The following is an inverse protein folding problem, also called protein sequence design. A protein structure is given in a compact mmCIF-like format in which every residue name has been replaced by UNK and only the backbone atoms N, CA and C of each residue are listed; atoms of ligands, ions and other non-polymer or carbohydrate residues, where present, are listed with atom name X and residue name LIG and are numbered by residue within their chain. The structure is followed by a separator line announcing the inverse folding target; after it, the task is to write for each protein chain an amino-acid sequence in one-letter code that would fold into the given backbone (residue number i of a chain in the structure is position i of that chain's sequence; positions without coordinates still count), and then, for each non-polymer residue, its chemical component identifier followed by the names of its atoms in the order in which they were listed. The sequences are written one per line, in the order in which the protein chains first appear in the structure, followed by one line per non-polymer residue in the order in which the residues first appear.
data_IF_556212747140
#
_entry.id   IF_556212747140
#
_cell.length_a   1.000
_cell.length_b   1.000
_cell.length_c   1.000
_cell.angle_alpha   90.00
_cell.angle_beta   90.00
_cell.angle_gamma   90.00
#
_symmetry.space_group_name_H-M   'P 1'
#
loop_
_entity.id
_entity.type
_entity.pdbx_description
1 polymer ?
#
# COMPACT_ATOMS: atom_id res chain seq x y z
N UNK A 1 -90.84 39.03 -20.49
CA UNK A 1 -90.37 38.24 -20.23
C UNK A 1 -88.44 38.88 -19.74
N UNK A 2 -88.22 38.98 -18.59
CA UNK A 2 -87.13 39.84 -18.36
C UNK A 2 -85.91 38.84 -17.85
N UNK A 3 -85.06 39.42 -18.90
CA UNK A 3 -83.45 38.64 -18.67
C UNK A 3 -83.21 38.85 -17.22
N UNK A 4 -82.59 37.34 -17.00
CA UNK A 4 -82.06 37.47 -15.64
C UNK A 4 -80.48 37.30 -15.99
N UNK A 5 -79.84 38.17 -15.40
CA UNK A 5 -78.36 38.44 -15.50
C UNK A 5 -77.51 37.34 -14.58
N UNK A 6 -76.75 36.62 -16.07
CA UNK A 6 -75.87 35.26 -15.27
C UNK A 6 -74.67 35.91 -13.66
N UNK A 7 -74.46 34.75 -13.14
CA UNK A 7 -74.10 35.07 -11.61
C UNK A 7 -72.44 35.37 -11.98
N UNK A 8 -71.79 36.50 -11.78
CA UNK A 8 -70.33 36.70 -11.98
C UNK A 8 -69.22 35.46 -11.55
N UNK A 9 -68.46 35.47 -12.05
CA UNK A 9 -67.42 34.07 -12.48
C UNK A 9 -66.44 34.24 -10.73
N UNK A 10 -66.48 33.31 -10.17
CA UNK A 10 -65.47 33.22 -8.92
C UNK A 10 -64.38 33.58 -10.01
N UNK A 11 -63.21 33.84 -8.95
CA UNK A 11 -62.20 34.04 -9.00
C UNK A 11 -61.13 33.22 -8.82
N UNK A 12 -60.03 33.32 -10.05
CA UNK A 12 -59.30 31.75 -9.81
C UNK A 12 -58.85 31.23 -8.44
N UNK A 13 -58.97 30.51 -8.63
CA UNK A 13 -58.37 30.03 -7.05
C UNK A 13 -56.78 29.85 -6.92
N UNK A 14 -55.72 30.82 -6.48
CA UNK A 14 -54.32 30.58 -6.07
C UNK A 14 -54.28 29.65 -5.96
N UNK A 15 -53.44 28.69 -6.82
CA UNK A 15 -52.75 27.58 -6.42
C UNK A 15 -51.76 28.02 -5.48
N UNK A 16 -51.56 27.29 -3.78
CA UNK A 16 -50.25 27.53 -2.97
C UNK A 16 -48.88 27.41 -4.03
N UNK A 17 -48.11 28.31 -4.40
CA UNK A 17 -47.47 27.81 -4.79
C UNK A 17 -46.34 28.00 -3.53
N UNK A 18 -46.27 26.60 -3.54
CA UNK A 18 -45.27 25.94 -2.25
C UNK A 18 -43.83 26.67 -2.59
N UNK A 19 -43.53 27.81 -2.97
CA UNK A 19 -42.24 28.34 -2.69
C UNK A 19 -41.15 28.21 -1.60
N UNK A 20 -40.78 27.42 -1.30
CA UNK A 20 -40.12 26.83 -0.19
C UNK A 20 -39.17 28.17 -0.13
N UNK A 21 -39.31 29.60 0.81
CA UNK A 21 -38.61 30.61 0.31
C UNK A 21 -37.19 30.42 1.01
N UNK A 22 -36.36 30.98 0.06
CA UNK A 22 -34.95 30.62 1.15
C UNK A 22 -34.57 31.22 2.17
N UNK A 23 -36.08 31.82 3.16
CA UNK A 23 -36.19 32.73 4.24
C UNK A 23 -36.54 31.46 4.93
N UNK A 24 -37.57 30.85 4.86
CA UNK A 24 -38.15 29.49 5.60
C UNK A 24 -37.07 28.52 5.80
N UNK A 25 -36.25 28.14 4.91
CA UNK A 25 -34.96 27.28 5.27
C UNK A 25 -33.93 28.06 5.97
N UNK A 26 -33.82 29.19 5.77
CA UNK A 26 -32.34 29.84 6.36
C UNK A 26 -33.25 29.85 7.79
N UNK A 27 -34.30 30.50 8.14
CA UNK A 27 -34.94 30.16 9.56
C UNK A 27 -34.77 28.74 10.27
N UNK A 28 -35.56 27.61 9.89
CA UNK A 28 -35.36 26.64 10.57
C UNK A 28 -33.50 26.24 10.57
N UNK A 29 -32.57 26.33 9.64
CA UNK A 29 -31.42 25.97 9.52
C UNK A 29 -30.29 26.95 10.96
N UNK A 30 -31.05 28.24 11.15
CA UNK A 30 -30.58 29.12 11.81
C UNK A 30 -30.90 28.43 13.73
N UNK A 31 -32.38 28.09 13.49
CA UNK A 31 -33.22 27.81 14.51
C UNK A 31 -32.69 26.41 15.28
N UNK A 32 -32.07 25.20 13.86
CA UNK A 32 -31.43 24.29 14.84
C UNK A 32 -29.69 23.45 14.16
N UNK A 33 -29.33 24.62 14.45
CA UNK A 33 -28.12 24.96 13.93
C UNK A 33 -27.17 23.78 14.70
N UNK A 34 -27.32 24.20 15.71
CA UNK A 34 -26.38 23.23 16.97
C UNK A 34 -26.61 21.92 16.25
N UNK A 35 -27.79 21.11 15.68
CA UNK A 35 -28.01 19.80 15.11
C UNK A 35 -26.91 20.11 13.69
N UNK A 36 -26.72 20.00 12.89
CA UNK A 36 -25.45 20.89 12.09
C UNK A 36 -23.93 21.02 12.41
N UNK A 37 -24.27 21.16 13.58
CA UNK A 37 -22.68 21.17 13.69
C UNK A 37 -22.47 20.15 15.11
N UNK A 38 -23.33 19.55 15.06
CA UNK A 38 -23.18 18.00 16.06
C UNK A 38 -23.01 16.82 14.99
N UNK A 39 -23.66 17.15 13.80
CA UNK A 39 -23.53 16.12 12.33
C UNK A 39 -21.90 16.08 12.13
N UNK A 40 -21.88 17.05 11.98
CA UNK A 40 -20.19 18.03 11.19
C UNK A 40 -19.53 17.59 12.01
N UNK A 41 -19.76 17.76 13.63
CA UNK A 41 -18.01 17.18 14.52
C UNK A 41 -18.07 15.46 14.23
N UNK A 42 -19.55 15.19 14.59
CA UNK A 42 -19.75 13.27 14.79
C UNK A 42 -18.93 13.22 13.08
N UNK A 43 -19.58 13.59 11.71
CA UNK A 43 -18.58 13.36 10.43
C UNK A 43 -17.25 13.66 10.64
N UNK A 44 -16.66 14.71 11.22
CA UNK A 44 -15.72 14.96 10.90
C UNK A 44 -14.58 14.19 11.88
N UNK A 45 -14.86 13.74 12.94
CA UNK A 45 -14.43 12.85 13.88
C UNK A 45 -14.30 11.05 13.46
N UNK A 46 -15.25 11.12 12.54
CA UNK A 46 -15.43 9.43 11.59
C UNK A 46 -14.24 9.85 10.90
N UNK A 47 -14.67 10.98 9.89
CA UNK A 47 -13.18 10.87 8.83
C UNK A 47 -12.15 10.47 9.25
N UNK A 48 -12.11 11.63 10.35
CA UNK A 48 -10.43 11.29 10.77
C UNK A 48 -10.37 10.19 11.32
N UNK A 49 -10.75 9.46 11.74
CA UNK A 49 -10.63 8.00 12.22
C UNK A 49 -10.44 6.89 10.91
N UNK A 50 -11.05 7.06 10.58
CA UNK A 50 -10.81 6.50 8.81
C UNK A 50 -9.96 6.93 8.46
N UNK A 51 -9.38 8.17 8.04
CA UNK A 51 -8.32 8.55 7.42
C UNK A 51 -6.70 8.27 8.28
N UNK A 52 -7.20 8.15 9.55
CA UNK A 52 -6.34 7.91 10.59
C UNK A 52 -5.81 6.34 10.34
N UNK A 53 -6.50 5.35 9.72
CA UNK A 53 -6.34 3.92 9.31
C UNK A 53 -5.67 3.51 8.49
N UNK A 54 -5.87 4.59 7.43
CA UNK A 54 -5.36 4.37 5.91
C UNK A 54 -3.80 4.38 5.87
N UNK A 55 -3.30 3.32 5.08
CA UNK A 55 -2.13 3.17 4.66
C UNK A 55 -1.93 4.07 3.08
N UNK A 56 -0.43 4.86 3.49
CA UNK A 56 -0.29 5.23 2.32
C UNK A 56 0.15 4.47 1.19
N UNK A 57 0.01 4.75 0.32
CA UNK A 57 0.58 3.79 -1.10
C UNK A 57 0.95 4.74 -1.92
N UNK A 58 1.81 4.25 -2.20
CA UNK A 58 3.13 4.84 -2.91
C UNK A 58 3.08 4.79 -4.13
N UNK A 59 3.12 4.67 -5.50
CA UNK A 59 3.39 4.51 -6.99
C UNK A 59 4.19 5.35 -7.36
N UNK A 60 5.31 4.48 -7.95
CA UNK A 60 6.68 5.19 -8.56
C UNK A 60 6.77 4.76 -9.75
N UNK A 61 6.83 5.45 -11.03
CA UNK A 61 7.14 4.96 -12.07
C UNK A 61 8.53 5.39 -12.38
N UNK A 62 9.45 4.44 -13.24
CA UNK A 62 11.08 4.32 -13.43
C UNK A 62 10.84 4.36 -15.13
N UNK A 63 11.45 5.03 -16.10
CA UNK A 63 11.71 5.12 -17.01
C UNK A 63 13.32 4.22 -17.11
N UNK A 64 13.47 3.36 -17.97
CA UNK A 64 14.92 2.82 -18.27
C UNK A 64 15.01 3.64 -19.63
N UNK A 65 16.39 4.29 -20.07
CA UNK A 65 16.81 4.04 -21.49
C UNK A 65 17.40 3.22 -21.82
N UNK A 66 17.09 2.43 -23.31
CA UNK A 66 18.51 1.31 -23.57
C UNK A 66 18.95 2.14 -24.91
N UNK A 67 20.57 2.30 -23.92
CA UNK A 67 21.44 2.98 -25.30
C UNK A 67 21.61 1.45 -26.21
N UNK A 68 21.37 1.69 -27.55
CA UNK A 68 22.00 0.77 -28.24
C UNK A 68 23.13 0.75 -28.54
N UNK A 69 23.92 -0.22 -28.34
CA UNK A 69 25.38 -0.08 -28.22
C UNK A 69 25.96 -0.51 -29.59
N UNK A 70 25.93 0.24 -30.76
CA UNK A 70 26.39 0.11 -32.00
C UNK A 70 27.78 -0.18 -32.31
N UNK A 71 27.85 -1.44 -31.26
CA UNK A 71 29.62 -1.62 -31.16
C UNK A 71 30.32 -2.93 -32.25
N UNK A 72 29.24 -3.76 -32.90
CA UNK A 72 29.68 -4.27 -34.24
C UNK A 72 28.47 -4.30 -35.16
N UNK A 73 28.49 -3.10 -35.87
CA UNK A 73 27.40 -2.81 -36.91
C UNK A 73 28.05 -3.95 -37.93
N UNK A 74 27.92 -5.04 -37.81
CA UNK A 74 28.20 -5.84 -39.34
C UNK A 74 27.82 -5.39 -40.47
N UNK A 75 28.39 -5.58 -41.74
CA UNK A 75 27.81 -5.17 -42.84
C UNK A 75 26.27 -5.43 -43.28
N UNK A 76 25.65 -7.03 -42.46
CA UNK A 76 24.55 -7.10 -42.61
C UNK A 76 23.32 -5.94 -42.01
N UNK A 77 24.11 -5.36 -40.91
CA UNK A 77 22.94 -4.78 -40.13
C UNK A 77 23.14 -3.62 -40.79
N UNK A 78 24.00 -3.26 -41.35
CA UNK A 78 23.73 -1.18 -42.47
C UNK A 78 22.30 -2.22 -43.72
N UNK A 79 22.86 -2.97 -44.07
CA UNK A 79 21.69 -3.70 -45.37
C UNK A 79 20.38 -3.16 -44.84
N UNK A 80 20.27 -3.94 -43.69
CA UNK A 80 18.86 -4.07 -42.83
C UNK A 80 17.93 -2.98 -42.65
N UNK A 81 19.23 -2.04 -42.11
CA UNK A 81 18.53 -0.58 -41.99
C UNK A 81 18.35 -0.02 -43.28
N UNK A 82 18.71 -0.19 -44.40
CA UNK A 82 19.13 0.82 -45.59
C UNK A 82 17.76 -0.08 -46.52
N UNK A 83 17.52 -0.96 -46.57
CA UNK A 83 16.03 -2.14 -46.79
C UNK A 83 15.09 -1.38 -45.87
N UNK A 84 14.95 -0.81 -44.71
CA UNK A 84 14.15 -0.25 -43.72
C UNK A 84 13.31 -1.42 -42.92
N UNK A 85 13.86 -2.35 -43.22
CA UNK A 85 13.96 -3.23 -41.59
C UNK A 85 14.06 -2.87 -40.56
N UNK A 86 13.72 -1.98 -39.85
CA UNK A 86 13.62 -1.54 -38.43
C UNK A 86 14.22 -2.84 -37.13
N UNK A 87 15.80 -2.92 -37.16
CA UNK A 87 16.48 -3.54 -36.39
C UNK A 87 15.97 -3.39 -34.56
N UNK A 88 16.00 -1.98 -34.61
CA UNK A 88 15.89 -1.57 -33.07
C UNK A 88 14.55 -1.96 -32.86
N UNK A 89 13.29 -1.90 -33.33
CA UNK A 89 12.16 -2.28 -32.76
C UNK A 89 12.13 -3.81 -32.00
N UNK A 90 12.74 -4.62 -33.14
CA UNK A 90 13.10 -6.01 -32.40
C UNK A 90 14.04 -6.31 -31.25
N UNK A 91 15.11 -5.76 -31.46
CA UNK A 91 16.25 -5.26 -30.32
C UNK A 91 15.56 -5.19 -28.88
N UNK A 92 15.01 -3.75 -29.21
CA UNK A 92 14.03 -2.95 -27.87
C UNK A 92 12.93 -4.04 -27.51
N UNK A 93 12.48 -5.78 -28.34
CA UNK A 93 11.51 -6.32 -28.07
C UNK A 93 12.25 -7.17 -26.66
N UNK A 94 13.03 -7.81 -27.63
CA UNK A 94 14.35 -8.65 -26.74
C UNK A 94 14.59 -8.30 -25.26
N UNK A 95 15.18 -7.20 -25.52
CA UNK A 95 16.05 -6.45 -24.05
C UNK A 95 14.38 -6.24 -22.72
N UNK A 96 13.37 -5.94 -23.47
CA UNK A 96 12.40 -5.76 -22.86
C UNK A 96 11.94 -6.88 -21.91
N UNK A 97 12.21 -8.27 -23.05
CA UNK A 97 11.73 -9.69 -22.20
C UNK A 97 13.24 -9.99 -21.39
N UNK A 98 13.94 -9.56 -21.72
CA UNK A 98 15.52 -10.01 -20.82
C UNK A 98 15.25 -9.79 -19.39
N UNK A 99 14.27 -8.19 -19.23
CA UNK A 99 14.08 -7.53 -18.31
C UNK A 99 12.97 -8.26 -17.57
N UNK A 100 12.17 -8.92 -17.95
CA UNK A 100 11.10 -9.36 -17.49
C UNK A 100 11.48 -10.61 -17.27
N UNK A 101 12.48 -11.41 -17.57
CA UNK A 101 12.59 -12.84 -17.43
C UNK A 101 12.32 -12.93 -15.68
N UNK A 102 11.93 -13.93 -15.23
CA UNK A 102 12.03 -14.37 -13.84
C UNK A 102 13.26 -14.21 -12.85
N UNK A 103 14.28 -15.22 -14.24
CA UNK A 103 15.74 -15.36 -13.70
C UNK A 103 16.00 -13.52 -13.03
N UNK A 104 15.81 -12.34 -13.81
CA UNK A 104 16.46 -11.23 -13.43
C UNK A 104 15.79 -10.79 -12.12
N UNK A 105 14.53 -11.00 -12.43
CA UNK A 105 13.76 -10.42 -11.38
C UNK A 105 13.94 -11.28 -10.07
N UNK A 106 13.97 -12.58 -9.76
CA UNK A 106 14.75 -13.30 -8.80
C UNK A 106 15.61 -12.73 -8.21
N UNK A 107 16.76 -12.87 -9.07
CA UNK A 107 18.32 -12.11 -8.87
C UNK A 107 18.32 -10.41 -8.24
N UNK A 108 17.30 -9.91 -8.79
CA UNK A 108 16.96 -8.65 -8.33
C UNK A 108 16.23 -8.55 -6.94
N UNK A 109 15.26 -9.48 -6.68
CA UNK A 109 14.65 -9.42 -5.19
C UNK A 109 15.70 -10.03 -4.22
N UNK A 110 16.52 -10.13 -4.61
CA UNK A 110 17.72 -11.16 -3.29
C UNK A 110 18.73 -10.40 -3.37
N UNK A 111 19.31 -9.81 -4.39
CA UNK A 111 19.80 -8.62 -4.30
C UNK A 111 20.25 -7.32 -3.66
N UNK A 112 18.30 -7.19 -3.74
CA UNK A 112 17.98 -6.11 -3.05
C UNK A 112 17.07 -6.30 -1.57
N UNK A 113 17.17 -7.64 -1.40
CA UNK A 113 16.68 -8.57 0.16
C UNK A 113 14.79 -7.95 0.35
N UNK A 114 14.30 -7.73 -1.15
CA UNK A 114 13.21 -7.50 -1.05
C UNK A 114 12.01 -8.58 -0.78
N UNK A 115 12.58 -9.42 -0.34
CA UNK A 115 11.98 -11.12 0.06
C UNK A 115 11.12 -10.93 1.25
N UNK A 116 11.82 -9.86 2.09
CA UNK A 116 11.25 -9.14 3.34
C UNK A 116 10.66 -8.11 3.49
N UNK A 117 9.42 -7.69 4.09
CA UNK A 117 8.71 -6.55 4.22
C UNK A 117 8.80 -6.48 5.78
N UNK A 118 9.72 -4.87 6.09
CA UNK A 118 9.26 -4.46 7.43
C UNK A 118 8.27 -3.67 7.58
N UNK A 119 7.12 -4.20 8.94
CA UNK A 119 6.32 -3.11 9.36
C UNK A 119 6.23 -2.82 10.28
N UNK A 120 5.95 -1.41 11.38
CA UNK A 120 5.89 -1.11 12.33
C UNK A 120 4.84 -0.98 12.39
N UNK A 121 3.95 -0.83 13.41
CA UNK A 121 3.03 -0.06 14.00
C UNK A 121 2.76 0.98 14.59
N UNK A 122 2.76 2.23 14.16
CA UNK A 122 3.12 3.36 14.63
C UNK A 122 1.47 4.18 14.84
N UNK A 123 0.70 4.29 16.66
CA UNK A 123 -0.29 4.39 16.61
C UNK A 123 -1.49 4.11 15.67
N UNK A 124 -2.24 4.38 14.79
CA UNK A 124 -3.22 3.59 14.22
C UNK A 124 -2.42 3.16 12.34
N UNK A 125 -1.82 3.33 12.15
CA UNK A 125 -1.02 3.10 10.93
C UNK A 125 0.19 1.93 10.89
N UNK A 126 0.05 1.06 10.09
CA UNK A 126 1.32 0.32 10.25
C UNK A 126 2.22 1.17 8.80
N UNK A 127 3.24 1.42 9.26
CA UNK A 127 4.38 2.01 7.85
C UNK A 127 5.42 0.82 7.96
N UNK A 128 5.52 1.04 6.46
CA UNK A 128 6.76 0.32 6.22
C UNK A 128 8.33 0.78 5.85
N UNK A 129 9.09 0.52 6.78
CA UNK A 129 10.37 0.57 6.98
C UNK A 129 11.55 0.53 5.82
N UNK A 130 10.75 -0.66 4.75
CA UNK A 130 12.16 -0.93 3.96
C UNK A 130 13.90 -1.14 4.62
N UNK A 131 13.76 -0.01 4.07
CA UNK A 131 15.96 0.64 4.35
C UNK A 131 15.87 0.96 5.72
N UNK A 132 14.84 1.69 6.08
CA UNK A 132 15.14 2.42 7.71
C UNK A 132 14.53 1.46 8.74
N UNK A 133 14.91 0.07 8.59
CA UNK A 133 14.51 -1.04 9.33
C UNK A 133 15.65 -0.94 10.57
N UNK A 134 15.30 -1.46 11.91
CA UNK A 134 16.25 -1.59 12.39
C UNK A 134 17.02 -2.78 12.47
N UNK A 135 16.36 -3.76 12.01
CA UNK A 135 16.68 -4.86 11.89
C UNK A 135 16.53 -5.83 10.24
N UNK A 136 17.59 -6.30 9.87
CA UNK A 136 17.69 -7.13 8.79
C UNK A 136 17.36 -8.95 9.47
N UNK A 137 16.85 -9.40 8.70
CA UNK A 137 16.14 -10.74 8.80
C UNK A 137 16.80 -11.81 7.18
N UNK A 138 17.38 -12.46 7.64
CA UNK A 138 18.12 -13.82 6.61
C UNK A 138 17.50 -15.23 7.31
N UNK A 139 16.85 -15.40 6.07
CA UNK A 139 16.79 -16.96 5.91
C UNK A 139 17.25 -18.09 5.63
N UNK A 140 17.53 -19.45 5.76
CA UNK A 140 17.77 -20.46 4.95
C UNK A 140 17.43 -20.99 4.11
N UNK A 141 17.50 -21.54 3.58
CA UNK A 141 17.30 -22.20 2.27
C UNK A 141 15.76 -23.00 2.17
N UNK A 142 15.58 -23.51 3.24
CA UNK A 142 14.14 -23.96 3.67
C UNK A 142 13.16 -22.95 3.76
N UNK A 143 12.79 -21.94 3.35
CA UNK A 143 11.88 -20.37 3.27
C UNK A 143 11.32 -20.63 1.90
N UNK A 144 12.12 -20.75 0.87
CA UNK A 144 11.99 -20.73 -0.48
C UNK A 144 10.49 -20.61 -1.05
N UNK A 145 10.17 -21.51 -0.35
CA UNK A 145 8.37 -21.64 -0.92
C UNK A 145 7.52 -21.12 0.10
N UNK A 146 7.45 -20.29 1.06
CA UNK A 146 6.42 -20.41 1.92
C UNK A 146 6.45 -19.19 2.68
N UNK A 147 4.97 -18.00 1.98
CA UNK A 147 4.51 -16.97 2.51
C UNK A 147 4.36 -17.41 4.31
N UNK A 148 5.08 -16.63 5.39
CA UNK A 148 4.60 -16.43 6.68
C UNK A 148 5.03 -15.04 7.23
N UNK A 149 4.26 -14.34 8.12
CA UNK A 149 4.00 -13.72 8.67
C UNK A 149 4.52 -13.38 10.29
N UNK A 150 5.23 -13.01 10.54
CA UNK A 150 6.18 -13.05 11.88
C UNK A 150 6.19 -11.98 12.61
N UNK A 151 6.30 -11.43 13.82
CA UNK A 151 6.36 -10.79 14.83
C UNK A 151 8.07 -10.62 15.53
N UNK A 152 8.73 -9.31 15.41
CA UNK A 152 9.94 -9.97 16.27
C UNK A 152 10.00 -8.35 16.71
N UNK A 153 10.25 -8.90 18.40
CA UNK A 153 10.01 -8.03 19.42
C UNK A 153 11.46 -7.88 19.80
N UNK A 154 11.78 -6.88 19.25
CA UNK A 154 13.59 -6.73 19.78
C UNK A 154 13.10 -6.10 21.68
N UNK A 155 14.40 -7.22 22.26
CA UNK A 155 14.29 -6.94 23.80
C UNK A 155 15.53 -6.39 24.36
N UNK A 156 15.54 -5.84 25.65
CA UNK A 156 17.41 -5.50 26.12
C UNK A 156 18.25 -6.54 25.89
N UNK A 157 19.45 -5.88 26.40
CA UNK A 157 20.61 -7.32 25.92
C UNK A 157 20.65 -8.53 25.00
N UNK A 158 20.30 -7.53 23.72
CA UNK A 158 20.56 -8.09 22.37
C UNK A 158 19.33 -9.75 22.05
N UNK A 159 18.63 -9.72 23.34
CA UNK A 159 17.68 -10.75 23.14
C UNK A 159 16.41 -10.11 22.20
N UNK A 160 15.81 -11.40 21.56
CA UNK A 160 14.77 -11.36 20.40
C UNK A 160 14.09 -12.33 20.73
N UNK A 161 12.53 -11.71 20.78
CA UNK A 161 11.13 -13.02 20.87
C UNK A 161 10.73 -12.56 19.74
N UNK A 162 10.70 -13.89 18.90
CA UNK A 162 9.72 -13.74 17.44
C UNK A 162 8.54 -14.71 17.98
N UNK A 163 7.75 -13.98 17.53
CA UNK A 163 6.25 -14.35 17.84
C UNK A 163 5.46 -14.35 16.25
N UNK A 164 5.14 -15.79 16.18
CA UNK A 164 4.32 -16.43 14.71
C UNK A 164 3.30 -16.80 15.05
N UNK A 165 1.79 -17.27 14.47
CA UNK A 165 0.72 -18.25 14.49
C UNK A 165 0.98 -19.37 13.80
N UNK A 166 0.44 -20.29 14.65
CA UNK A 166 0.30 -21.96 13.87
C UNK A 166 -0.52 -21.41 13.32
N UNK A 167 -1.38 -22.91 12.28
CA UNK A 167 -2.44 -23.43 11.84
C UNK A 167 -3.48 -22.93 12.32
N UNK A 168 -3.39 -23.07 13.68
CA UNK A 168 -5.28 -22.66 14.15
C UNK A 168 -5.30 -21.34 14.82
N UNK A 169 -3.83 -20.49 14.28
CA UNK A 169 -4.08 -18.86 15.15
C UNK A 169 -3.99 -18.72 16.06
N UNK A 170 -3.49 -19.57 16.83
CA UNK A 170 -2.68 -19.37 18.29
C UNK A 170 -1.29 -18.96 18.18
N UNK A 171 -0.62 -17.65 18.43
CA UNK A 171 0.65 -17.45 18.68
C UNK A 171 1.80 -18.18 19.17
N UNK A 172 2.06 -18.19 19.10
CA UNK A 172 3.54 -18.98 19.23
C UNK A 172 4.81 -17.98 19.64
N UNK A 173 5.26 -18.63 20.33
CA UNK A 173 6.81 -17.59 20.95
C UNK A 173 8.08 -18.19 21.10
N UNK A 174 9.01 -18.02 20.07
CA UNK A 174 10.54 -18.30 20.28
C UNK A 174 11.68 -17.01 20.67
N UNK A 175 12.08 -17.87 21.43
CA UNK A 175 12.79 -16.72 22.08
C UNK A 175 14.08 -16.96 21.71
N UNK A 176 14.90 -15.88 21.32
CA UNK A 176 16.66 -16.04 20.68
C UNK A 176 17.48 -14.84 21.07
N UNK A 177 18.44 -14.55 20.24
CA UNK A 177 19.42 -13.68 20.52
C UNK A 177 19.95 -13.11 18.84
N UNK A 178 20.22 -12.13 18.84
CA UNK A 178 20.70 -11.45 17.84
C UNK A 178 21.49 -12.07 17.37
N UNK A 179 22.30 -12.07 15.86
CA UNK A 179 23.41 -13.15 15.56
C UNK A 179 22.90 -14.44 15.55
N UNK A 180 22.21 -14.84 15.88
CA UNK A 180 22.05 -16.40 16.36
C UNK A 180 21.03 -16.67 15.51
N UNK A 181 20.80 -17.99 15.08
CA UNK A 181 19.74 -18.91 14.08
C UNK A 181 18.99 -19.48 15.23
N UNK A 182 17.64 -19.10 14.75
CA UNK A 182 16.54 -19.60 15.64
C UNK A 182 15.65 -20.68 14.45
N UNK A 183 15.72 -21.77 15.07
CA UNK A 183 15.25 -22.73 14.06
C UNK A 183 12.82 -22.25 14.66
N UNK A 184 12.69 -21.96 13.52
CA UNK A 184 11.16 -22.08 13.28
C UNK A 184 10.37 -23.38 12.62
N UNK A 185 9.19 -23.74 12.73
CA UNK A 185 8.87 -24.91 12.52
C UNK A 185 9.14 -24.47 10.66
N UNK A 186 9.43 -23.73 9.69
CA UNK A 186 8.86 -23.29 8.44
C UNK A 186 10.28 -22.59 8.27
N UNK A 187 11.14 -22.61 9.05
CA UNK A 187 13.21 -21.84 8.65
C UNK A 187 13.77 -21.66 9.55
N UNK A 188 14.58 -21.53 9.39
CA UNK A 188 15.75 -20.97 10.33
C UNK A 188 15.72 -19.56 10.08
N UNK A 189 15.50 -18.95 10.68
CA UNK A 189 15.62 -17.28 11.07
C UNK A 189 16.90 -16.47 11.96
N UNK A 190 17.51 -15.54 11.20
CA UNK A 190 18.76 -14.81 11.88
C UNK A 190 18.35 -13.81 11.64
N UNK A 191 18.40 -12.95 12.99
CA UNK A 191 18.20 -11.25 12.94
C UNK A 191 19.53 -10.66 13.52
N UNK A 192 19.33 -9.73 12.31
CA UNK A 192 20.64 -8.94 12.17
C UNK A 192 20.61 -7.39 12.47
N UNK A 193 21.35 -6.95 13.21
CA UNK A 193 20.54 -5.16 14.05
C UNK A 193 21.82 -4.23 12.57
N UNK A 194 20.69 -3.51 12.04
CA UNK A 194 21.37 -2.39 11.41
C UNK A 194 21.79 -1.00 11.74
N UNK A 195 22.21 -0.35 11.10
CA UNK A 195 22.88 0.97 11.56
C UNK A 195 22.06 2.04 12.55
N UNK A 196 20.04 1.60 11.67
CA UNK A 196 19.70 2.57 12.14
C UNK A 196 18.77 1.64 13.75
N UNK A 197 19.34 1.31 14.18
CA UNK A 197 18.73 0.22 15.42
C UNK A 197 18.78 1.39 16.53
N UNK A 198 17.98 1.55 17.07
CA UNK A 198 17.77 2.93 18.29
C UNK A 198 18.90 2.33 19.48
N UNK A 199 19.68 2.84 20.22
CA UNK A 199 20.34 2.02 21.37
C UNK A 199 19.00 1.95 22.77
N UNK A 200 17.99 2.63 22.56
CA UNK A 200 16.71 2.25 23.65
C UNK A 200 15.73 1.25 22.93
N UNK A 201 16.74 -0.07 23.30
CA UNK A 201 15.39 -1.38 22.68
C UNK A 201 14.55 -1.84 23.47
N UNK A 202 13.53 -1.46 23.79
CA UNK A 202 12.59 -1.76 24.65
C UNK A 202 11.10 -1.63 23.86
N UNK A 203 10.57 -3.16 23.56
CA UNK A 203 9.45 -3.86 23.03
C UNK A 203 9.09 -2.90 21.62
N UNK A 204 10.14 -2.79 20.80
CA UNK A 204 9.96 -2.51 20.11
C UNK A 204 9.63 -4.01 18.88
N UNK A 205 8.01 -3.66 18.02
CA UNK A 205 7.64 -4.77 17.55
C UNK A 205 7.80 -4.44 15.90
N UNK A 206 8.25 -5.56 15.12
CA UNK A 206 8.54 -5.29 13.51
C UNK A 206 8.03 -6.73 13.27
N UNK A 207 6.89 -6.29 12.67
CA UNK A 207 6.35 -7.53 12.10
C UNK A 207 6.81 -7.91 10.34
N UNK A 208 7.74 -8.85 9.83
CA UNK A 208 8.37 -9.15 8.88
C UNK A 208 6.99 -10.24 8.20
N UNK A 209 7.25 -9.65 7.09
CA UNK A 209 6.36 -10.54 5.88
C UNK A 209 7.23 -11.12 4.48
N UNK A 210 7.56 -12.27 4.80
CA UNK A 210 8.04 -12.82 4.19
C UNK A 210 7.39 -13.11 2.66
N UNK A 211 7.91 -12.98 1.70
CA UNK A 211 7.18 -13.59 0.18
C UNK A 211 8.08 -14.33 -0.64
N UNK A 212 7.23 -15.34 -1.44
CA UNK A 212 8.17 -16.34 -2.02
C UNK A 212 8.31 -15.58 -3.20
N UNK A 213 9.56 -16.44 -3.90
CA UNK A 213 9.83 -15.77 -5.29
C UNK A 213 8.83 -16.47 -6.55
N UNK A 214 8.09 -17.26 -6.24
CA UNK A 214 7.08 -17.57 -7.33
C UNK A 214 5.80 -16.52 -7.00
N UNK A 215 5.92 -15.30 -5.88
CA UNK A 215 4.80 -13.99 -6.70
C UNK A 215 4.97 -12.90 -7.06
N UNK A 216 6.41 -13.10 -7.97
CA UNK A 216 6.69 -11.94 -8.67
C UNK A 216 6.59 -12.16 -9.75
#
# INVERSE_FOLDING_TARGET
MPDTPAPPAAPPAEEPESSLSLDVITSILLRRWYWILLFALLGGAGAYYVTGKQNYIFEKTASVIMRESNKDSSSSDRIKVELGMDSGAANLANESFILRSSTVMRNTVEDLTLNVSYWKQQDLRQIDLYKDSPITVTFDDRAENRFCTFDVTLEPENAVTLTYHDAAGNPIQEKGKLHAPISLPFATVTVYPTSNMPETVSGTTITCLLYTSDAA
#
